data_IF_111467236630
#
_entry.id   IF_111467236630
#
_cell.length_a   1.000
_cell.length_b   1.000
_cell.length_c   1.000
_cell.angle_alpha   90.00
_cell.angle_beta   90.00
_cell.angle_gamma   90.00
#
_symmetry.space_group_name_H-M   'P 1'
#
loop_
_entity.id
_entity.type
_entity.pdbx_description
1 polymer ?
#
# COMPACT_ATOMS: atom_id res chain seq x y z
N UNK A 1 13.83 34.20 0.18
CA UNK A 1 13.75 34.21 1.72
C UNK A 1 12.82 33.90 2.36
N UNK A 2 13.10 32.55 2.41
CA UNK A 2 12.01 31.63 3.72
C UNK A 2 12.65 31.62 4.95
N UNK A 3 12.47 33.01 5.57
CA UNK A 3 12.61 32.72 6.58
C UNK A 3 11.42 32.90 7.57
N UNK A 4 10.83 31.81 8.11
CA UNK A 4 9.29 31.39 8.68
C UNK A 4 9.73 30.92 9.87
N UNK A 5 10.18 31.07 11.24
CA UNK A 5 9.40 30.45 12.46
C UNK A 5 7.74 30.36 12.33
N UNK A 6 7.35 29.63 11.15
CA UNK A 6 6.06 29.20 10.91
C UNK A 6 5.84 27.60 11.50
N UNK A 7 5.51 27.80 13.31
CA UNK A 7 5.44 26.39 13.65
C UNK A 7 4.22 26.15 12.23
N UNK A 8 4.11 25.16 11.64
CA UNK A 8 3.64 24.20 10.62
C UNK A 8 2.59 23.24 11.31
N UNK A 9 1.05 24.22 11.36
CA UNK A 9 0.14 24.21 11.65
C UNK A 9 -0.81 23.01 11.25
N UNK A 10 -0.38 21.71 10.92
CA UNK A 10 -0.99 20.68 10.13
C UNK A 10 -2.37 20.79 10.34
N UNK A 11 -3.45 20.65 9.50
CA UNK A 11 -4.68 20.47 10.10
C UNK A 11 -4.73 18.93 10.06
N UNK A 12 -5.80 18.42 11.76
CA UNK A 12 -5.78 17.32 12.43
C UNK A 12 -7.43 16.75 11.52
N UNK A 13 -6.72 15.54 11.41
CA UNK A 13 -8.02 14.35 10.78
C UNK A 13 -8.10 13.21 11.67
N UNK A 14 -9.62 13.12 11.65
CA UNK A 14 -9.85 11.98 12.80
C UNK A 14 -9.78 10.71 11.48
N UNK A 15 -9.73 10.54 10.59
CA UNK A 15 -9.00 9.86 9.49
C UNK A 15 -8.76 10.34 8.27
N UNK A 16 -7.85 9.31 7.83
CA UNK A 16 -6.75 9.51 6.38
C UNK A 16 -6.82 8.25 5.41
N UNK A 17 -7.41 8.72 4.17
CA UNK A 17 -6.94 7.41 3.62
C UNK A 17 -5.64 7.60 2.50
N UNK A 18 -5.07 7.06 2.41
CA UNK A 18 -3.52 6.67 1.76
C UNK A 18 -3.40 5.23 1.00
N UNK A 19 -4.50 5.47 -0.42
CA UNK A 19 -4.00 4.31 -1.23
C UNK A 19 -2.98 4.40 -2.53
N UNK A 20 -2.37 3.68 -2.69
CA UNK A 20 -1.52 4.02 -3.95
C UNK A 20 -0.69 4.71 -3.66
N UNK A 21 -0.01 5.68 -3.07
CA UNK A 21 0.53 6.90 -3.04
C UNK A 21 2.31 6.55 -2.27
N UNK A 22 2.33 6.05 -1.17
CA UNK A 22 3.71 5.49 -0.74
C UNK A 22 4.67 4.85 -1.49
N UNK A 23 4.20 3.93 -2.71
CA UNK A 23 5.03 4.09 -3.64
C UNK A 23 5.94 4.86 -4.61
N UNK A 24 4.92 6.05 -4.85
CA UNK A 24 5.32 6.83 -5.65
C UNK A 24 5.56 8.22 -4.64
N UNK A 25 6.33 8.23 -3.94
CA UNK A 25 6.86 9.28 -2.92
C UNK A 25 8.46 9.15 -3.00
N UNK A 26 9.22 10.39 -2.75
CA UNK A 26 10.60 9.71 -3.17
C UNK A 26 10.94 9.72 -1.99
N UNK A 27 10.71 9.89 -0.20
CA UNK A 27 10.86 9.93 0.89
C UNK A 27 9.69 9.22 1.81
N UNK A 28 9.36 7.83 1.70
CA UNK A 28 8.42 7.58 1.95
C UNK A 28 8.29 7.49 3.90
N UNK A 29 9.18 7.54 4.53
CA UNK A 29 9.58 7.58 6.29
C UNK A 29 8.96 9.15 6.26
N UNK A 30 9.11 10.14 5.68
CA UNK A 30 8.71 12.00 5.93
C UNK A 30 6.94 11.43 5.58
N UNK A 31 6.59 10.81 4.51
CA UNK A 31 5.27 10.97 4.35
C UNK A 31 4.46 10.32 5.72
N UNK A 32 5.01 9.17 5.69
CA UNK A 32 4.16 8.36 6.97
C UNK A 32 4.41 9.39 7.99
N UNK A 33 5.61 9.82 8.42
CA UNK A 33 5.85 10.90 10.15
C UNK A 33 4.73 11.86 9.47
N UNK A 34 4.54 12.65 8.79
CA UNK A 34 3.38 13.61 8.33
C UNK A 34 2.62 12.92 8.11
N UNK A 35 2.13 11.93 7.96
CA UNK A 35 0.27 11.04 8.36
C UNK A 35 0.15 10.98 9.55
N UNK A 36 1.28 11.12 10.33
CA UNK A 36 1.09 10.72 11.71
C UNK A 36 1.02 11.82 12.49
N UNK A 37 1.45 13.14 12.14
CA UNK A 37 1.93 14.29 12.25
C UNK A 37 0.08 14.99 12.24
N UNK A 38 -0.55 14.50 11.18
CA UNK A 38 -1.82 14.73 10.85
C UNK A 38 -2.95 14.28 11.15
N UNK A 39 -2.72 13.16 11.89
CA UNK A 39 -3.75 12.64 12.92
C UNK A 39 -4.34 12.97 14.17
N UNK A 40 -5.12 13.43 14.31
CA UNK A 40 -5.84 13.78 16.22
C UNK A 40 -5.31 12.23 16.88
N UNK A 41 -5.22 12.73 17.95
CA UNK A 41 -5.17 11.36 19.01
C UNK A 41 -6.60 10.35 18.63
N UNK A 42 -5.96 9.09 18.72
CA UNK A 42 -6.58 7.88 18.26
C UNK A 42 -7.19 8.08 17.15
N UNK A 43 -6.99 8.88 15.66
CA UNK A 43 -7.26 9.02 14.28
C UNK A 43 -6.30 7.61 13.78
N UNK A 44 -6.75 7.84 12.46
CA UNK A 44 -6.77 5.95 12.15
C UNK A 44 -6.25 6.70 10.83
N UNK A 45 -5.54 5.74 9.61
CA UNK A 45 -5.17 5.68 8.62
C UNK A 45 -5.55 4.28 7.75
N UNK A 46 -5.52 4.71 6.59
CA UNK A 46 -6.58 3.06 6.37
C UNK A 46 -5.68 3.48 4.11
N UNK A 47 -4.81 2.42 4.41
CA UNK A 47 -4.20 2.65 3.19
C UNK A 47 -4.16 1.42 2.27
N UNK A 48 -3.06 1.37 1.54
CA UNK A 48 -2.95 0.18 0.25
C UNK A 48 -1.10 0.94 -0.07
N UNK A 49 -0.50 -0.40 -0.26
CA UNK A 49 0.70 -0.35 -0.73
C UNK A 49 1.11 -1.72 -1.74
N UNK A 50 1.56 -1.42 -2.80
CA UNK A 50 1.75 -2.63 -3.91
C UNK A 50 3.21 -3.28 -3.16
N UNK A 51 2.84 -5.03 -3.23
CA UNK A 51 4.61 -5.39 -2.64
C UNK A 51 4.66 -6.45 -4.35
N UNK A 52 4.28 -7.44 -4.90
CA UNK A 52 4.77 -8.47 -6.14
C UNK A 52 3.57 -7.59 -7.16
N UNK A 53 3.72 -6.00 -7.64
CA UNK A 53 3.14 -6.06 -8.56
C UNK A 53 3.77 -5.52 -10.06
N UNK A 54 3.43 -5.32 -10.75
CA UNK A 54 3.85 -4.78 -11.91
C UNK A 54 4.47 -3.36 -11.70
N UNK A 55 5.28 -2.71 -12.49
CA UNK A 55 5.57 -0.83 -13.27
C UNK A 55 4.36 -0.63 -13.03
N UNK A 56 3.85 0.61 -12.81
CA UNK A 56 2.79 1.04 -12.97
C UNK A 56 2.66 2.77 -13.35
N UNK A 57 4.12 3.10 -13.25
CA UNK A 57 4.31 4.77 -13.34
C UNK A 57 3.66 5.19 -14.76
N UNK A 58 2.99 5.53 -15.35
CA UNK A 58 2.43 6.22 -16.84
C UNK A 58 2.83 7.45 -17.19
N UNK A 59 3.80 7.01 -18.21
CA UNK A 59 4.87 7.80 -19.37
C UNK A 59 4.52 8.87 -19.12
N UNK A 60 3.02 9.63 -19.17
CA UNK A 60 2.55 11.40 -19.02
C UNK A 60 2.05 11.60 -17.75
N UNK A 61 2.65 10.90 -16.61
CA UNK A 61 2.35 11.71 -15.45
C UNK A 61 3.50 11.87 -14.81
N UNK A 62 3.85 13.22 -13.97
CA UNK A 62 4.96 13.72 -13.56
C UNK A 62 5.24 13.09 -12.37
N UNK A 63 4.76 11.48 -11.91
CA UNK A 63 4.80 10.81 -10.94
C UNK A 63 5.92 9.13 -11.34
N UNK A 64 6.97 9.19 -10.46
CA UNK A 64 7.70 7.54 -10.25
C UNK A 64 7.17 7.07 -10.02
N UNK A 65 7.29 4.95 -9.84
CA UNK A 65 7.00 4.26 -9.29
C UNK A 65 8.48 3.82 -8.65
N UNK A 66 8.87 4.10 -6.87
CA UNK A 66 9.64 3.84 -6.70
C UNK A 66 10.00 2.55 -5.68
N UNK A 67 8.86 1.97 -5.20
CA UNK A 67 9.23 1.18 -3.99
C UNK A 67 8.12 0.07 -4.46
N UNK A 68 8.22 -0.80 -3.53
CA UNK A 68 7.80 -2.35 -3.30
C UNK A 68 7.96 -2.56 -1.95
N UNK A 69 6.76 -2.64 -0.99
CA UNK A 69 7.35 -2.76 0.19
C UNK A 69 6.56 -3.91 1.05
N UNK A 70 7.89 -4.84 1.09
CA UNK A 70 7.57 -5.99 2.17
C UNK A 70 6.53 -6.32 3.26
N UNK A 71 6.43 -7.36 3.85
CA UNK A 71 5.78 -6.91 5.31
C UNK A 71 6.57 -6.73 6.55
N UNK A 72 7.93 -6.75 6.16
CA UNK A 72 8.71 -6.22 7.00
C UNK A 72 9.37 -4.57 6.58
N UNK A 73 8.98 -4.38 5.80
CA UNK A 73 9.57 -3.31 5.51
C UNK A 73 8.56 -1.69 5.89
N UNK A 74 7.10 -2.73 6.00
CA UNK A 74 6.05 -1.83 6.44
C UNK A 74 5.98 -1.93 8.06
N UNK A 75 6.19 -2.75 8.35
CA UNK A 75 6.45 -3.26 9.48
C UNK A 75 7.86 -1.84 10.37
N UNK A 76 8.29 -2.11 9.72
CA UNK A 76 9.86 -0.86 10.03
C UNK A 76 9.07 0.48 9.80
N UNK A 77 8.37 1.11 8.50
CA UNK A 77 7.92 2.02 7.95
C UNK A 77 6.98 2.66 9.16
N UNK A 78 5.91 1.64 9.37
CA UNK A 78 4.70 2.29 10.63
C UNK A 78 5.59 2.46 11.78
N UNK A 79 6.55 2.25 12.43
CA UNK A 79 6.87 1.65 13.98
C UNK A 79 6.27 2.81 14.81
N UNK A 80 5.97 4.24 14.31
CA UNK A 80 5.48 4.90 15.23
C UNK A 80 4.25 5.28 16.02
N UNK A 81 3.46 4.52 14.99
CA UNK A 81 2.14 4.07 15.38
C UNK A 81 2.12 2.80 16.67
N UNK A 82 0.75 3.39 17.09
CA UNK A 82 0.57 2.62 18.25
C UNK A 82 -0.14 1.41 17.74
N UNK A 83 -0.90 1.25 16.82
CA UNK A 83 -1.03 -0.49 16.68
C UNK A 83 -1.19 -0.57 15.22
N UNK A 84 -0.79 -1.38 14.27
CA UNK A 84 -0.60 -1.44 12.98
C UNK A 84 -0.68 -2.98 12.31
N UNK A 85 -1.98 -2.91 11.73
CA UNK A 85 -2.95 -3.92 10.84
C UNK A 85 -2.26 -4.37 9.66
N UNK A 86 -1.68 -5.42 9.17
CA UNK A 86 -1.15 -5.63 7.59
C UNK A 86 -2.31 -6.79 7.08
N UNK A 87 -2.73 -6.48 5.87
CA UNK A 87 -3.99 -7.69 5.19
C UNK A 87 -3.18 -7.66 3.99
N UNK A 88 -2.72 -8.97 3.67
CA UNK A 88 -2.41 -9.15 2.28
C UNK A 88 -3.62 -9.34 1.16
N UNK A 89 -2.75 -8.66 0.24
CA UNK A 89 -4.18 -8.70 -1.07
C UNK A 89 -3.53 -10.33 -2.13
N UNK A 90 -4.49 -10.53 -2.06
CA UNK A 90 -4.45 -11.72 -3.20
C UNK A 90 -3.65 -12.60 -2.64
N UNK A 91 -3.82 -14.53 -3.26
CA UNK A 91 -2.44 -14.93 -2.85
C UNK A 91 -1.81 -15.29 -4.17
N UNK A 92 -1.20 -16.75 -3.89
CA UNK A 92 0.16 -16.73 -4.02
C UNK A 92 -0.40 -17.01 -6.22
N UNK A 93 -1.29 -17.91 -6.56
CA UNK A 93 -2.39 -17.81 -7.65
C UNK A 93 -2.26 -16.69 -8.19
N UNK A 94 -3.25 -15.91 -8.08
CA UNK A 94 -3.49 -14.61 -8.39
C UNK A 94 -2.63 -13.80 -8.92
N UNK A 95 -1.58 -13.32 -7.63
CA UNK A 95 -0.44 -12.86 -7.41
C UNK A 95 0.18 -12.91 -8.82
N UNK A 96 0.41 -14.33 -8.90
CA UNK A 96 1.32 -15.00 -9.68
C UNK A 96 0.73 -14.99 -11.67
N UNK A 97 -0.65 -14.81 -11.45
CA UNK A 97 -0.68 -14.81 -13.10
C UNK A 97 -1.33 -13.03 -13.52
N UNK A 98 -1.35 -12.61 -12.35
CA UNK A 98 -1.78 -10.92 -12.29
C UNK A 98 -0.20 -10.30 -13.13
N UNK A 99 1.13 -11.20 -12.51
CA UNK A 99 2.32 -10.78 -13.11
C UNK A 99 2.49 -11.20 -14.40
N UNK A 100 2.10 -11.97 -15.09
CA UNK A 100 2.25 -13.14 -15.82
C UNK A 100 1.65 -13.09 -17.45
N UNK A 101 0.04 -12.28 -17.08
CA UNK A 101 -0.76 -12.14 -17.94
C UNK A 101 -0.92 -10.34 -17.48
N UNK A 102 -1.19 -9.22 -18.95
CA UNK A 102 -1.37 -8.03 -18.96
C UNK A 102 -2.56 -8.51 -19.82
N UNK A 103 -3.21 -7.01 -20.15
CA UNK A 103 -4.40 -6.84 -20.93
C UNK A 103 -5.23 -7.86 -20.64
N UNK A 104 -5.95 -8.26 -21.51
CA UNK A 104 -7.15 -9.09 -22.30
C UNK A 104 -7.89 -10.33 -21.55
N UNK A 105 -6.06 -10.97 -20.75
CA UNK A 105 -6.15 -12.31 -20.42
C UNK A 105 -5.87 -11.99 -18.47
N UNK A 106 -5.62 -10.78 -17.98
CA UNK A 106 -6.23 -10.13 -16.65
C UNK A 106 -7.46 -10.00 -16.42
N UNK A 107 -8.23 -9.43 -17.85
CA UNK A 107 -9.48 -9.09 -17.17
C UNK A 107 -10.43 -10.35 -17.28
N UNK A 108 -9.96 -11.17 -18.02
CA UNK A 108 -10.72 -12.57 -18.25
C UNK A 108 -10.61 -13.23 -16.89
N UNK A 109 -9.68 -12.95 -16.50
CA UNK A 109 -9.34 -13.67 -14.79
C UNK A 109 -9.96 -13.32 -13.70
N UNK A 110 -10.20 -11.64 -13.71
CA UNK A 110 -10.42 -10.91 -12.81
C UNK A 110 -11.71 -11.13 -13.17
N UNK A 111 -12.79 -11.01 -14.22
CA UNK A 111 -14.65 -11.21 -14.41
C UNK A 111 -14.72 -12.21 -13.93
N UNK A 112 -14.07 -13.77 -14.06
CA UNK A 112 -14.08 -15.15 -13.91
C UNK A 112 -14.35 -15.63 -12.27
N UNK A 113 -13.11 -15.04 -11.85
CA UNK A 113 -12.79 -15.13 -10.29
C UNK A 113 -11.88 -16.65 -9.95
N UNK A 114 -11.60 -17.12 -11.28
CA UNK A 114 -11.03 -18.05 -11.42
C UNK A 114 -9.24 -17.79 -10.15
N UNK A 115 -8.50 -16.99 -10.47
CA UNK A 115 -7.43 -16.92 -10.30
C UNK A 115 -7.81 -16.58 -8.01
N UNK A 116 -9.12 -16.16 -7.83
CA UNK A 116 -9.57 -16.08 -6.55
C UNK A 116 -10.04 -18.07 -5.90
N UNK A 117 -10.23 -18.89 -7.25
CA UNK A 117 -10.92 -20.16 -6.64
C UNK A 117 -9.66 -21.10 -6.37
N UNK A 118 -8.52 -20.94 -7.59
CA UNK A 118 -7.42 -20.89 -7.65
C UNK A 118 -6.35 -20.87 -6.25
N UNK A 119 -6.25 -19.61 -5.91
CA UNK A 119 -5.93 -19.64 -4.54
C UNK A 119 -6.56 -20.32 -3.38
N UNK A 120 -7.37 -20.55 -3.63
CA UNK A 120 -8.06 -21.45 -2.54
C UNK A 120 -8.28 -23.03 -2.57
N UNK A 121 -7.79 -23.57 -3.82
CA UNK A 121 -7.45 -24.99 -4.17
C UNK A 121 -6.35 -25.28 -4.22
N UNK A 122 -5.38 -24.02 -4.23
CA UNK A 122 -3.74 -24.36 -3.68
C UNK A 122 -3.40 -24.14 -2.44
N UNK A 123 -4.81 -24.17 -1.57
CA UNK A 123 -4.33 -24.38 0.61
C UNK A 123 -3.68 -22.93 0.79
N UNK A 124 -3.36 -21.86 -0.46
CA UNK A 124 -2.81 -20.38 0.01
C UNK A 124 -3.98 -20.13 0.87
N UNK A 125 -3.73 -20.14 1.94
CA UNK A 125 -4.33 -18.61 2.67
C UNK A 125 -3.59 -17.58 2.38
N UNK A 126 -4.45 -16.58 1.85
CA UNK A 126 -3.63 -15.35 1.90
C UNK A 126 -2.32 -15.07 2.27
N UNK A 127 -1.35 -15.59 2.08
CA UNK A 127 0.37 -15.36 2.50
C UNK A 127 1.03 -13.87 2.03
N UNK A 128 1.28 -13.66 3.57
CA UNK A 128 2.11 -12.52 3.08
C UNK A 128 3.37 -12.59 2.65
N UNK A 129 3.73 -13.76 2.16
CA UNK A 129 5.25 -13.81 1.13
C UNK A 129 5.16 -13.92 -0.03
N UNK A 130 4.02 -14.12 -0.53
CA UNK A 130 3.46 -14.18 -2.09
C UNK A 130 1.98 -13.55 -2.39
N UNK A 131 1.89 -12.36 -2.08
CA UNK A 131 0.89 -11.30 -2.27
C UNK A 131 0.90 -9.92 -2.63
N UNK A 132 -0.35 -9.42 -3.96
CA UNK A 132 -0.04 -8.74 -4.45
C UNK A 132 -0.04 -6.99 -3.69
N UNK A 133 0.47 -7.14 -2.53
CA UNK A 133 0.36 -6.39 -2.03
C UNK A 133 -0.16 -5.75 -0.26
N UNK A 134 -0.38 -4.76 0.47
CA UNK A 134 -0.83 -4.65 1.54
C UNK A 134 -2.00 -4.12 1.86
N UNK A 135 -3.44 -3.93 2.02
CA UNK A 135 -4.32 -3.60 2.82
C UNK A 135 -3.56 -2.72 4.54
N UNK A 136 -3.57 -1.65 4.70
CA UNK A 136 -2.90 -1.36 6.43
C UNK A 136 -4.10 -0.44 6.92
N UNK A 137 -3.93 -0.82 8.28
CA UNK A 137 -5.22 -0.04 9.37
C UNK A 137 -3.70 0.53 10.13
N UNK A 138 -3.14 1.84 10.23
CA UNK A 138 -2.75 2.64 11.66
C UNK A 138 -3.43 3.25 12.49
N UNK A 139 -3.35 3.13 13.45
CA UNK A 139 -3.54 3.98 14.58
C UNK A 139 -2.34 4.89 15.30
N UNK A 140 -3.39 6.00 15.53
CA UNK A 140 -2.01 6.70 16.22
C UNK A 140 -2.51 6.67 17.83
#
# INVERSE_FOLDING_TARGET
>A
NCNGNGKESFKKYDKIICIAILEHVYNPFDAVKNLHKMLKPNGVVYGYVPYLYHYHAPKDLHFQDFFRFSKDALAYLFKDFNDVELFPVRGRVSTSLNLMFAGKWKKYFEKTGINILLDKIASDEINSKQCSGFNFILKK
#
